data_IF_523453215903
#
_entry.id   IF_523453215903
#
_cell.length_a   1.000
_cell.length_b   1.000
_cell.length_c   1.000
_cell.angle_alpha   90.00
_cell.angle_beta   90.00
_cell.angle_gamma   90.00
#
_symmetry.space_group_name_H-M   'P 1'
#
loop_
_entity.id
_entity.type
_entity.pdbx_description
1 polymer ?
#
# COMPACT_ATOMS: atom_id res chain seq x y z
N UNK A 1 14.82 8.85 -48.54
CA UNK A 1 14.29 9.48 -47.09
C UNK A 1 15.38 9.82 -46.46
N UNK A 2 15.65 11.19 -46.04
CA UNK A 2 16.32 12.21 -45.36
C UNK A 2 16.71 11.27 -43.97
N UNK A 3 17.29 11.66 -43.05
CA UNK A 3 17.76 11.26 -41.87
C UNK A 3 16.63 12.07 -40.90
N UNK A 4 16.09 13.13 -41.71
CA UNK A 4 14.90 13.62 -40.62
C UNK A 4 14.23 13.41 -40.63
N UNK A 5 13.15 12.82 -41.61
CA UNK A 5 12.21 11.98 -42.13
C UNK A 5 12.10 11.00 -41.10
N UNK A 6 13.12 10.10 -40.84
CA UNK A 6 13.04 9.01 -40.32
C UNK A 6 13.20 9.19 -38.39
N UNK A 7 14.10 10.29 -38.21
CA UNK A 7 13.13 10.95 -36.98
C UNK A 7 12.16 10.83 -36.40
N UNK A 8 11.31 12.15 -37.41
CA UNK A 8 9.84 12.42 -37.45
C UNK A 8 8.97 11.29 -37.29
N UNK A 9 9.79 9.88 -38.10
CA UNK A 9 8.56 8.39 -38.15
C UNK A 9 8.75 8.36 -36.61
N UNK A 10 10.07 8.40 -36.10
CA UNK A 10 10.03 7.71 -34.80
C UNK A 10 9.21 8.22 -34.06
N UNK A 11 9.39 9.49 -33.72
CA UNK A 11 8.89 10.55 -32.81
C UNK A 11 7.38 10.21 -32.98
N UNK A 12 6.66 10.27 -33.90
CA UNK A 12 5.42 9.78 -34.62
C UNK A 12 4.91 8.22 -33.94
N UNK A 13 5.76 7.41 -33.92
CA UNK A 13 5.17 6.04 -33.28
C UNK A 13 5.59 6.18 -31.90
N UNK A 14 6.47 6.90 -31.54
CA UNK A 14 6.13 7.19 -29.84
C UNK A 14 5.14 8.07 -29.20
N UNK A 15 4.72 8.69 -29.84
CA UNK A 15 3.56 9.56 -29.48
C UNK A 15 2.16 8.48 -29.18
N UNK A 16 2.14 7.55 -30.37
CA UNK A 16 1.19 6.73 -30.50
C UNK A 16 1.25 5.63 -29.80
N UNK A 17 2.38 4.99 -29.31
CA UNK A 17 2.67 4.31 -28.07
C UNK A 17 2.16 4.75 -26.51
N UNK A 18 2.40 6.45 -26.13
CA UNK A 18 2.55 7.08 -25.03
C UNK A 18 0.32 7.03 -25.27
N UNK A 19 0.31 7.70 -26.59
CA UNK A 19 -1.74 7.14 -26.51
C UNK A 19 -2.32 6.31 -25.79
N UNK A 20 -1.28 5.15 -26.93
CA UNK A 20 -2.26 3.86 -26.49
C UNK A 20 -2.17 3.44 -25.21
N UNK A 21 -0.56 3.66 -24.45
CA UNK A 21 -1.10 3.81 -22.90
C UNK A 21 -2.21 4.46 -22.11
N UNK A 22 -2.98 4.76 -22.34
CA UNK A 22 -3.60 5.25 -21.90
C UNK A 22 -4.12 4.40 -20.30
N UNK A 23 -3.39 4.63 -19.43
CA UNK A 23 -4.09 3.61 -18.56
C UNK A 23 -5.44 4.15 -18.26
N UNK A 24 -6.41 3.07 -18.26
CA UNK A 24 -7.38 3.05 -17.69
C UNK A 24 -7.40 3.58 -16.08
N UNK A 25 -8.76 4.30 -15.55
CA UNK A 25 -7.48 4.54 -14.03
C UNK A 25 -8.23 3.33 -13.59
N UNK A 26 -7.67 2.73 -12.76
CA UNK A 26 -7.97 1.12 -12.14
C UNK A 26 -9.03 1.53 -11.64
N UNK A 27 -10.32 0.50 -11.76
CA UNK A 27 -11.61 1.01 -11.39
C UNK A 27 -11.10 1.21 -9.63
N UNK A 28 -11.82 2.60 -9.14
CA UNK A 28 -11.57 2.78 -8.10
C UNK A 28 -12.17 1.66 -6.94
N UNK A 29 -11.16 0.85 -6.05
CA UNK A 29 -11.58 0.14 -5.20
C UNK A 29 -12.81 0.78 -4.33
N UNK A 30 -14.34 0.09 -4.87
CA UNK A 30 -15.37 0.19 -4.74
C UNK A 30 -15.25 0.05 -2.87
N UNK A 31 -15.33 1.05 -2.16
CA UNK A 31 -15.76 0.83 -0.62
C UNK A 31 -16.04 0.01 -0.19
N UNK A 32 -15.73 -1.56 0.42
CA UNK A 32 -16.13 -2.85 0.64
C UNK A 32 -16.92 -2.43 1.79
N UNK A 33 -18.30 -1.34 1.37
CA UNK A 33 -18.94 -1.63 3.08
C UNK A 33 -19.75 -2.36 3.26
N UNK A 34 -18.77 -2.87 4.08
CA UNK A 34 -20.08 -4.12 5.16
C UNK A 34 -19.44 -5.70 4.26
N UNK A 35 -17.94 -6.06 4.07
CA UNK A 35 -17.70 -7.42 4.63
C UNK A 35 -17.77 -7.84 5.37
N UNK A 36 -18.76 -7.63 6.63
CA UNK A 36 -18.53 -8.41 7.58
C UNK A 36 -18.43 -10.17 7.73
N UNK A 37 -17.38 -10.51 8.43
CA UNK A 37 -17.51 -11.88 8.71
C UNK A 37 -16.47 -12.70 8.17
N UNK A 38 -14.94 -12.18 7.80
CA UNK A 38 -14.41 -12.55 7.63
C UNK A 38 -13.37 -13.46 8.81
N UNK A 39 -13.03 -14.89 8.51
CA UNK A 39 -12.08 -15.49 9.63
C UNK A 39 -10.64 -15.69 8.84
N UNK A 40 -9.68 -15.27 9.70
CA UNK A 40 -8.31 -15.28 9.35
C UNK A 40 -7.76 -16.17 10.16
N UNK A 41 -6.67 -16.79 10.15
CA UNK A 41 -6.02 -17.45 11.35
C UNK A 41 -4.34 -16.59 11.30
N UNK A 42 -4.42 -15.55 12.11
CA UNK A 42 -3.20 -14.93 12.14
C UNK A 42 -2.02 -14.63 13.17
N UNK A 43 -0.84 -14.49 12.99
CA UNK A 43 0.56 -14.57 13.58
C UNK A 43 0.48 -13.19 14.75
N UNK A 44 0.84 -12.67 16.09
CA UNK A 44 1.09 -12.06 16.54
C UNK A 44 2.19 -11.72 16.34
N UNK A 45 3.30 -10.76 15.06
CA UNK A 45 4.38 -10.80 15.31
C UNK A 45 4.97 -9.87 15.73
N UNK A 46 4.28 -8.94 15.89
CA UNK A 46 4.21 -7.76 16.68
C UNK A 46 3.49 -6.88 17.79
N UNK A 47 4.04 -6.71 18.81
CA UNK A 47 3.16 -6.32 20.40
C UNK A 47 3.83 -4.77 20.51
N UNK A 48 3.22 -3.14 19.92
CA UNK A 48 3.86 -2.26 20.83
C UNK A 48 2.79 -2.30 22.33
N UNK A 49 3.98 -1.16 22.99
CA UNK A 49 3.90 -0.97 24.35
C UNK A 49 2.35 0.13 24.51
N UNK A 50 1.16 -0.48 25.07
CA UNK A 50 -0.37 0.17 25.26
C UNK A 50 0.24 1.81 25.61
N UNK A 51 -1.01 2.26 25.00
CA UNK A 51 -0.87 3.96 24.53
C UNK A 51 -2.28 4.08 24.99
N UNK A 52 -2.62 5.66 25.98
CA UNK A 52 -3.90 5.67 26.02
C UNK A 52 -3.97 6.69 25.21
N UNK A 53 -5.34 6.46 24.48
CA UNK A 53 -6.16 7.78 23.87
C UNK A 53 -5.93 9.24 24.30
N UNK A 54 -5.75 9.85 23.15
CA UNK A 54 -5.81 11.20 23.50
C UNK A 54 -6.79 12.07 23.74
N UNK A 55 -8.48 11.79 23.81
CA UNK A 55 -9.70 11.75 23.60
C UNK A 55 -10.18 10.99 25.14
N UNK A 56 -10.08 10.13 25.37
CA UNK A 56 -10.87 9.11 26.66
C UNK A 56 -9.42 8.40 26.94
N UNK A 57 -10.33 8.08 28.43
CA UNK A 57 -9.08 7.48 29.40
C UNK A 57 -8.73 5.92 28.62
N UNK A 58 -9.29 5.48 27.68
CA UNK A 58 -9.13 3.91 27.47
C UNK A 58 -7.99 4.15 26.53
N UNK A 59 -6.89 2.99 27.46
CA UNK A 59 -6.16 2.21 26.56
C UNK A 59 -6.36 1.56 25.39
N UNK A 60 -5.50 1.57 24.22
CA UNK A 60 -5.38 0.79 23.54
C UNK A 60 -3.89 0.07 22.79
N UNK A 61 -3.64 -0.98 22.12
CA UNK A 61 -2.37 -1.53 22.08
C UNK A 61 -2.35 -2.05 20.61
N UNK A 62 -1.51 -1.16 19.66
CA UNK A 62 -1.19 -1.96 18.42
C UNK A 62 -0.73 -3.05 18.27
N UNK A 63 -1.48 -4.39 17.67
CA UNK A 63 -0.40 -5.46 17.09
C UNK A 63 -0.60 -5.41 15.72
N UNK A 64 1.04 -5.73 15.30
CA UNK A 64 0.79 -6.31 14.19
C UNK A 64 0.46 -7.95 14.09
N UNK A 65 -0.18 -7.98 13.06
CA UNK A 65 -0.98 -9.19 12.68
C UNK A 65 -0.11 -9.64 11.22
N UNK A 66 0.30 -10.86 10.93
CA UNK A 66 0.76 -11.57 9.82
C UNK A 66 -0.06 -12.71 9.62
N UNK A 67 -0.30 -13.00 7.87
CA UNK A 67 -1.11 -13.91 7.67
C UNK A 67 0.12 -14.89 7.37
N UNK A 68 0.10 -16.14 7.65
CA UNK A 68 0.73 -17.19 7.18
C UNK A 68 0.35 -17.82 6.03
N UNK A 69 1.07 -17.90 5.12
CA UNK A 69 0.62 -18.17 3.89
C UNK A 69 0.44 -19.18 3.15
N UNK A 70 -0.22 -20.16 4.19
CA UNK A 70 -0.92 -21.13 3.69
C UNK A 70 -2.60 -21.42 3.78
N UNK A 71 -2.83 -20.93 2.29
CA UNK A 71 -3.81 -21.09 2.06
C UNK A 71 -5.05 -22.47 2.29
N UNK A 72 -4.67 -22.90 3.91
CA UNK A 72 -5.86 -24.53 4.11
C UNK A 72 -7.19 -24.14 4.04
N UNK A 73 -7.66 -24.04 2.94
CA UNK A 73 -9.58 -23.68 3.15
C UNK A 73 -10.22 -24.97 3.59
N UNK A 74 -9.42 -25.75 4.12
CA UNK A 74 -9.80 -26.94 4.83
C UNK A 74 -9.61 -27.15 6.38
N UNK A 75 -8.88 -25.48 7.34
CA UNK A 75 -8.41 -25.47 8.36
C UNK A 75 -9.50 -24.35 8.98
N UNK A 76 -10.75 -23.74 8.62
CA UNK A 76 -11.54 -23.19 9.04
C UNK A 76 -11.98 -23.65 10.24
N UNK A 77 -12.22 -23.18 11.44
CA UNK A 77 -12.47 -23.72 12.86
C UNK A 77 -14.32 -23.64 12.54
N UNK A 78 -14.80 -24.40 12.64
CA UNK A 78 -16.25 -24.93 12.38
C UNK A 78 -16.73 -24.41 13.62
N UNK A 79 -16.11 -24.26 15.01
CA UNK A 79 -16.40 -24.30 16.19
C UNK A 79 -16.40 -22.52 16.57
N UNK A 80 -17.40 -21.92 17.55
CA UNK A 80 -17.28 -21.03 17.78
C UNK A 80 -16.22 -20.38 18.91
N UNK A 81 -15.79 -21.81 19.59
CA UNK A 81 -15.22 -22.08 20.89
C UNK A 81 -13.38 -21.95 20.30
N UNK A 82 -12.78 -21.95 19.55
CA UNK A 82 -11.87 -22.38 18.44
C UNK A 82 -11.46 -20.38 18.17
N UNK A 83 -12.44 -19.18 17.97
CA UNK A 83 -12.26 -18.15 17.92
C UNK A 83 -11.83 -17.15 19.24
N UNK A 84 -10.68 -16.98 19.56
CA UNK A 84 -9.78 -16.47 20.18
C UNK A 84 -10.66 -14.70 19.99
N UNK A 85 -10.77 -14.01 21.11
CA UNK A 85 -11.73 -12.48 20.82
C UNK A 85 -10.29 -11.95 20.92
N UNK A 86 -9.84 -10.44 20.44
CA UNK A 86 -8.42 -9.97 20.08
C UNK A 86 -8.78 -9.23 21.27
N UNK A 87 -9.61 -8.95 22.34
CA UNK A 87 -9.18 -8.41 23.71
C UNK A 87 -8.26 -8.89 24.79
N UNK A 88 -8.79 -10.35 24.52
CA UNK A 88 -7.49 -10.96 25.15
C UNK A 88 -6.34 -12.06 24.46
N UNK A 89 -6.30 -11.35 23.37
CA UNK A 89 -4.54 -11.77 22.98
C UNK A 89 -3.43 -10.54 23.37
N UNK A 90 -4.36 -9.73 24.12
CA UNK A 90 -3.33 -8.54 24.65
C UNK A 90 -2.33 -9.33 26.05
N UNK A 91 -3.24 -10.11 26.54
CA UNK A 91 -2.63 -10.61 27.64
C UNK A 91 -1.50 -11.77 27.52
N UNK A 92 -1.45 -11.88 26.23
CA UNK A 92 -0.76 -12.98 25.71
C UNK A 92 0.66 -12.56 25.52
N UNK A 93 1.79 -13.12 26.45
CA UNK A 93 3.33 -12.89 26.26
C UNK A 93 3.42 -13.80 24.95
N UNK A 94 4.62 -13.21 24.29
CA UNK A 94 5.29 -13.08 23.01
C UNK A 94 5.89 -14.08 22.52
N UNK A 95 5.37 -14.98 22.62
CA UNK A 95 5.22 -16.58 21.78
C UNK A 95 4.86 -16.43 20.94
N UNK A 96 5.30 -17.27 19.11
CA UNK A 96 4.61 -17.18 17.91
C UNK A 96 3.56 -18.27 18.23
N UNK A 97 2.11 -17.24 18.39
CA UNK A 97 0.88 -18.41 19.10
C UNK A 97 -0.16 -17.87 17.88
N UNK A 98 -0.34 -19.04 17.44
CA UNK A 98 -1.52 -18.79 16.38
C UNK A 98 -3.01 -18.44 17.17
N UNK A 99 -3.68 -17.65 16.06
CA UNK A 99 -4.96 -17.70 16.84
C UNK A 99 -5.73 -16.92 15.95
N UNK A 100 -7.21 -17.75 15.87
CA UNK A 100 -8.65 -17.68 14.86
C UNK A 100 -9.08 -16.52 15.40
N UNK A 101 -9.48 -15.61 14.75
CA UNK A 101 -10.21 -14.13 14.93
C UNK A 101 -11.22 -13.84 14.05
N UNK A 102 -12.27 -13.87 14.61
CA UNK A 102 -13.32 -13.11 13.87
C UNK A 102 -13.12 -11.79 13.79
N UNK A 103 -13.24 -11.22 12.73
CA UNK A 103 -13.12 -9.59 12.76
C UNK A 103 -14.25 -8.70 11.49
N UNK A 104 -14.38 -7.60 12.28
CA UNK A 104 -14.62 -6.64 10.79
C UNK A 104 -13.25 -5.99 10.31
N UNK A 105 -13.30 -5.78 8.98
CA UNK A 105 -12.35 -5.21 8.46
C UNK A 105 -13.01 -4.05 7.91
N UNK A 106 -12.25 -2.98 8.17
CA UNK A 106 -12.26 -1.53 7.42
C UNK A 106 -11.03 -1.14 6.84
N UNK A 107 -11.70 -0.85 5.46
CA UNK A 107 -10.08 -0.34 4.58
C UNK A 107 -10.80 1.38 4.42
N UNK A 108 -9.75 1.96 5.05
CA UNK A 108 -9.87 3.16 5.28
C UNK A 108 -8.87 3.02 3.92
N UNK A 109 -9.67 4.45 2.87
CA UNK A 109 -8.55 4.90 1.60
C UNK A 109 -8.37 6.10 2.40
N UNK A 110 -6.93 6.15 2.91
CA UNK A 110 -6.19 6.95 3.14
C UNK A 110 -5.64 7.74 1.82
N UNK A 111 -5.79 8.58 1.54
CA UNK A 111 -5.95 9.78 0.68
C UNK A 111 -4.44 10.14 0.67
N UNK A 112 -3.75 9.61 0.58
CA UNK A 112 -2.12 9.62 0.71
C UNK A 112 -1.41 9.13 -0.96
N UNK A 113 -0.97 9.67 -1.49
CA UNK A 113 -0.28 9.64 -2.51
C UNK A 113 0.59 8.57 -2.65
N UNK A 114 0.44 7.46 -3.13
CA UNK A 114 1.55 6.24 -2.90
C UNK A 114 2.51 6.41 -3.96
N UNK A 115 2.53 7.69 -4.35
CA UNK A 115 3.53 8.25 -5.38
C UNK A 115 4.32 9.13 -4.81
N UNK A 116 5.25 9.56 -4.50
CA UNK A 116 6.32 10.27 -4.98
C UNK A 116 7.17 10.97 -5.91
N UNK A 117 7.06 12.47 -5.96
CA UNK A 117 7.82 13.08 -7.51
C UNK A 117 9.31 12.75 -7.00
N UNK A 118 10.14 12.55 -8.29
CA UNK A 118 11.52 12.10 -8.14
C UNK A 118 12.22 12.43 -9.39
N UNK A 119 13.40 12.99 -9.31
CA UNK A 119 13.89 13.57 -10.47
C UNK A 119 14.43 11.70 -11.57
N UNK A 120 14.28 12.32 -12.84
CA UNK A 120 14.19 11.21 -13.63
C UNK A 120 15.55 10.59 -13.88
N UNK A 121 16.83 11.39 -13.86
CA UNK A 121 18.09 11.06 -13.64
C UNK A 121 18.64 10.04 -12.36
N UNK A 122 18.63 10.79 -10.75
CA UNK A 122 19.10 10.21 -9.92
C UNK A 122 17.90 9.68 -9.29
N UNK A 123 16.63 9.71 -9.06
CA UNK A 123 15.58 8.99 -8.41
C UNK A 123 15.36 9.48 -7.02
N UNK A 124 16.31 10.48 -6.84
CA UNK A 124 15.95 11.06 -5.45
C UNK A 124 14.72 11.96 -5.72
N UNK A 125 14.08 12.08 -4.43
CA UNK A 125 12.77 13.49 -4.31
C UNK A 125 13.02 14.41 -4.36
N UNK A 126 11.48 14.99 -5.47
CA UNK A 126 11.66 16.17 -5.60
C UNK A 126 10.28 16.37 -4.66
N UNK A 127 10.20 17.89 -4.67
CA UNK A 127 8.97 18.42 -4.37
C UNK A 127 7.95 19.37 -5.46
N UNK A 128 9.03 18.89 -6.79
CA UNK A 128 8.01 19.99 -8.10
C UNK A 128 6.90 19.09 -8.64
N UNK A 129 6.29 19.91 -9.34
CA UNK A 129 5.16 18.89 -9.91
C UNK A 129 5.07 17.83 -11.33
N UNK A 130 4.31 16.76 -11.58
CA UNK A 130 4.91 15.83 -12.72
C UNK A 130 5.18 16.51 -13.71
N UNK A 131 5.73 15.81 -14.62
CA UNK A 131 6.55 16.67 -15.88
C UNK A 131 7.62 18.15 -15.75
N UNK A 132 7.43 18.38 -14.48
CA UNK A 132 8.34 19.91 -14.36
C UNK A 132 9.89 19.65 -14.63
N UNK A 133 10.13 20.71 -14.98
CA UNK A 133 11.60 20.54 -15.55
C UNK A 133 12.50 21.39 -14.24
N UNK A 134 13.05 20.78 -13.38
CA UNK A 134 13.68 21.59 -12.43
C UNK A 134 15.36 21.41 -12.54
N UNK A 135 16.37 22.22 -11.41
CA UNK A 135 17.02 22.16 -11.52
C UNK A 135 17.75 20.92 -9.95
N UNK A 136 17.88 19.84 -10.34
CA UNK A 136 18.05 18.64 -9.13
C UNK A 136 19.48 19.45 -8.19
N UNK A 137 19.37 19.07 -6.92
CA UNK A 137 20.17 19.56 -6.17
C UNK A 137 20.70 18.42 -6.07
N UNK A 138 20.26 16.64 -6.31
CA UNK A 138 21.11 15.97 -5.91
C UNK A 138 22.36 15.41 -6.90
N UNK A 139 21.92 15.28 -7.81
CA UNK A 139 22.78 15.15 -9.00
C UNK A 139 23.35 16.05 -10.24
N UNK A 140 22.71 17.13 -9.50
CA UNK A 140 23.23 18.83 -10.32
C UNK A 140 23.04 19.00 -12.10
N UNK A 141 21.72 17.94 -12.49
CA UNK A 141 21.28 18.35 -13.50
C UNK A 141 20.23 19.34 -13.48
N UNK A 142 20.93 20.29 -14.53
CA UNK A 142 19.66 21.40 -14.98
C UNK A 142 18.65 21.45 -15.16
N UNK A 143 18.36 20.20 -16.26
CA UNK A 143 17.11 20.23 -17.05
C UNK A 143 16.35 18.40 -16.47
N UNK A 144 16.49 18.31 -15.04
CA UNK A 144 15.75 17.40 -14.52
C UNK A 144 14.33 17.52 -14.43
N UNK A 145 13.56 15.98 -14.90
CA UNK A 145 12.34 15.84 -14.77
C UNK A 145 11.45 15.17 -13.49
N UNK A 146 10.67 15.79 -13.17
CA UNK A 146 9.68 14.96 -11.73
C UNK A 146 8.42 14.42 -12.52
N UNK A 147 9.57 12.87 -11.91
CA UNK A 147 8.43 11.82 -12.55
C UNK A 147 7.91 11.03 -11.15
N UNK A 148 6.91 10.17 -11.04
CA UNK A 148 6.15 9.83 -10.30
C UNK A 148 7.05 8.13 -10.23
N UNK A 149 7.23 7.87 -8.58
CA UNK A 149 7.93 6.30 -8.36
C UNK A 149 7.21 6.12 -7.41
#
# INVERSE_FOLDING_TARGET
MNTQEKKDLRNKRRRELYAQRKIEPKKKVTRLQGSSGWTVKVVVAEKFSPRIAQKSPTKYQNLLLMDTELSCKLCIPTDEKDFTEIRNIQGVKTVKQFFWIKGKASVTVLNQNYWYMSCNNCNKISSENYGDIYHCVFCKCLEAQAIPR
#
